data_IF_199642657510
#
_entry.id   IF_199642657510
#
_cell.length_a   1.000
_cell.length_b   1.000
_cell.length_c   1.000
_cell.angle_alpha   90.00
_cell.angle_beta   90.00
_cell.angle_gamma   90.00
#
_symmetry.space_group_name_H-M   'P 1'
#
loop_
_entity.id
_entity.type
_entity.pdbx_description
1 polymer ?
#
# COMPACT_ATOMS: atom_id res chain seq x y z
N UNK A 1 14.28 -14.43 -17.74
CA UNK A 1 13.44 -14.87 -16.38
C UNK A 1 13.45 -14.30 -15.33
N UNK A 2 11.83 -14.07 -14.51
CA UNK A 2 11.92 -13.78 -13.60
C UNK A 2 12.48 -13.98 -12.75
N UNK A 3 13.32 -12.51 -12.23
CA UNK A 3 14.01 -12.52 -10.62
C UNK A 3 13.47 -13.18 -9.74
N UNK A 4 14.30 -13.26 -8.70
CA UNK A 4 13.65 -13.42 -7.02
C UNK A 4 12.51 -12.95 -6.52
N UNK A 5 13.08 -11.41 -6.43
CA UNK A 5 12.02 -10.24 -6.04
C UNK A 5 10.94 -10.71 -7.12
N UNK A 6 10.79 -11.06 -8.29
CA UNK A 6 9.31 -10.83 -9.15
C UNK A 6 8.80 -12.28 -8.69
N UNK A 7 9.20 -13.20 -8.62
CA UNK A 7 8.23 -14.80 -8.09
C UNK A 7 8.17 -14.19 -6.57
N UNK A 8 8.72 -14.04 -5.79
CA UNK A 8 8.52 -13.89 -4.23
C UNK A 8 6.95 -12.81 -4.43
N UNK A 9 6.91 -11.67 -5.13
CA UNK A 9 6.02 -10.76 -4.84
C UNK A 9 5.07 -11.45 -5.79
N UNK A 10 4.91 -11.99 -6.65
CA UNK A 10 3.94 -13.01 -7.51
C UNK A 10 3.32 -13.59 -6.59
N UNK A 11 3.58 -14.92 -5.81
CA UNK A 11 3.13 -15.62 -4.96
C UNK A 11 2.75 -15.05 -4.02
N UNK A 12 2.99 -13.92 -3.64
CA UNK A 12 2.88 -13.52 -1.96
C UNK A 12 1.14 -12.59 -2.50
N UNK A 13 1.16 -11.61 -3.74
CA UNK A 13 -0.04 -11.21 -4.36
C UNK A 13 -0.77 -12.44 -4.51
N UNK A 14 -0.98 -13.77 -5.05
CA UNK A 14 -1.62 -14.34 -5.29
C UNK A 14 -2.52 -15.18 -3.72
N UNK A 15 -2.00 -14.86 -2.69
CA UNK A 15 -2.66 -14.75 -1.50
C UNK A 15 -3.14 -13.76 -0.58
N UNK A 16 -4.60 -14.01 -0.77
CA UNK A 16 -5.59 -12.96 0.10
C UNK A 16 -5.04 -12.97 1.59
N UNK A 17 -4.92 -14.30 2.09
CA UNK A 17 -4.49 -14.12 3.77
C UNK A 17 -3.10 -14.65 4.48
N UNK A 18 -2.52 -14.32 3.07
CA UNK A 18 -1.32 -14.20 3.41
C UNK A 18 -0.44 -15.44 2.91
N UNK A 19 0.76 -15.67 3.40
CA UNK A 19 1.61 -17.01 3.43
C UNK A 19 3.23 -17.48 4.17
N UNK A 20 3.22 -18.46 4.93
CA UNK A 20 4.06 -18.33 5.56
C UNK A 20 6.18 -17.79 4.98
N UNK A 21 6.54 -18.11 5.16
CA UNK A 21 7.95 -18.09 4.51
C UNK A 21 8.33 -19.19 4.00
N UNK A 22 8.10 -20.69 4.71
CA UNK A 22 7.98 -21.83 3.89
C UNK A 22 7.35 -22.11 2.41
N UNK A 23 6.31 -21.71 3.10
CA UNK A 23 5.26 -21.77 1.52
C UNK A 23 5.32 -20.32 0.37
N UNK A 24 6.02 -19.63 0.97
CA UNK A 24 6.21 -18.66 -0.14
C UNK A 24 8.20 -19.57 -1.08
N UNK A 25 8.91 -19.99 -0.21
CA UNK A 25 9.81 -20.28 -0.47
C UNK A 25 9.36 -21.40 -1.77
N UNK A 26 8.88 -22.65 -1.25
CA UNK A 26 8.04 -23.43 -1.91
C UNK A 26 7.28 -23.00 -3.19
N UNK A 27 6.31 -22.27 -3.37
CA UNK A 27 5.83 -22.04 -4.09
C UNK A 27 6.95 -20.73 -5.46
N UNK A 28 7.57 -20.40 -4.84
CA UNK A 28 8.24 -19.17 -5.52
C UNK A 28 9.68 -20.28 -6.10
N UNK A 29 9.57 -21.69 -5.48
CA UNK A 29 10.61 -22.11 -6.61
C UNK A 29 12.14 -21.69 -5.92
N UNK A 30 12.31 -21.01 -4.78
CA UNK A 30 13.39 -20.21 -3.79
C UNK A 30 14.15 -20.71 -2.59
N UNK A 31 15.02 -20.53 -2.55
CA UNK A 31 15.66 -21.50 -0.89
C UNK A 31 15.14 -20.19 0.31
N UNK A 32 14.70 -20.93 0.98
CA UNK A 32 14.06 -20.46 2.64
C UNK A 32 15.19 -18.84 2.94
N UNK A 33 16.31 -19.42 2.66
CA UNK A 33 17.19 -17.94 3.06
C UNK A 33 17.58 -17.22 2.12
N UNK A 34 17.25 -17.37 0.79
CA UNK A 34 16.80 -16.01 0.08
C UNK A 34 15.63 -15.64 -0.16
N UNK A 35 14.71 -16.67 0.36
CA UNK A 35 13.33 -16.02 0.81
C UNK A 35 13.33 -14.57 2.14
N UNK A 36 13.93 -14.84 3.28
CA UNK A 36 13.63 -14.22 4.15
C UNK A 36 14.51 -12.98 3.80
N UNK A 37 15.83 -13.50 2.97
CA UNK A 37 16.28 -11.85 2.73
C UNK A 37 15.31 -11.25 2.18
N UNK A 38 15.12 -11.22 1.01
CA UNK A 38 13.66 -10.79 0.13
C UNK A 38 13.16 -9.97 0.92
N UNK A 39 12.05 -11.17 1.91
CA UNK A 39 11.12 -10.64 2.59
C UNK A 39 11.44 -9.46 3.10
N UNK A 40 12.73 -9.33 4.40
CA UNK A 40 13.61 -8.05 4.74
C UNK A 40 13.54 -7.04 4.32
N UNK A 41 13.95 -7.03 3.08
CA UNK A 41 14.15 -5.80 2.34
C UNK A 41 12.76 -5.41 1.56
N UNK A 42 11.48 -5.99 1.07
CA UNK A 42 10.59 -5.31 0.52
C UNK A 42 10.28 -5.36 1.59
N UNK A 43 9.96 -5.48 2.74
CA UNK A 43 9.35 -4.82 4.04
C UNK A 43 9.69 -3.63 4.41
N UNK A 44 11.17 -3.49 4.55
CA UNK A 44 11.52 -2.52 4.68
C UNK A 44 11.78 -1.05 3.05
N UNK A 45 10.69 -1.56 1.95
CA UNK A 45 10.54 -0.62 0.82
C UNK A 45 9.11 -0.70 1.06
N UNK A 46 8.52 -1.46 2.32
CA UNK A 46 7.05 -1.37 2.47
C UNK A 46 6.09 -2.00 0.85
N UNK A 47 6.58 -3.09 0.24
CA UNK A 47 5.94 -3.46 -0.57
C UNK A 47 5.00 -4.52 0.13
N UNK A 48 5.57 -5.34 0.72
CA UNK A 48 5.05 -6.15 1.87
C UNK A 48 5.10 -6.25 2.98
N UNK A 49 3.67 -6.87 4.31
CA UNK A 49 4.29 -6.82 5.29
C UNK A 49 3.67 -8.42 5.97
N UNK A 50 3.69 -7.99 7.20
CA UNK A 50 3.57 -9.61 7.87
C UNK A 50 2.47 -9.25 8.95
N UNK A 51 1.48 -10.67 9.11
CA UNK A 51 0.63 -10.17 10.56
C UNK A 51 0.96 -11.66 11.06
N UNK A 52 1.04 -11.92 12.27
CA UNK A 52 1.20 -12.79 13.61
C UNK A 52 -0.38 -13.84 13.64
N UNK A 53 -0.32 -14.39 13.28
CA UNK A 53 -1.60 -15.47 13.40
C UNK A 53 -1.44 -16.54 14.31
N UNK A 54 -1.19 -16.81 15.77
CA UNK A 54 -0.94 -17.86 16.61
C UNK A 54 0.59 -17.22 16.59
N UNK A 55 1.18 -19.06 16.30
CA UNK A 55 2.50 -19.28 16.33
C UNK A 55 3.21 -18.61 14.99
N UNK A 56 2.47 -18.41 13.83
CA UNK A 56 2.62 -18.14 12.70
C UNK A 56 3.31 -16.82 12.18
N UNK A 57 4.00 -16.67 11.30
CA UNK A 57 4.09 -15.23 10.65
C UNK A 57 3.48 -15.49 9.06
N UNK A 58 2.08 -14.63 8.80
CA UNK A 58 2.15 -14.57 7.36
C UNK A 58 2.46 -13.59 6.38
N UNK A 59 3.23 -13.27 5.42
CA UNK A 59 3.16 -12.55 4.58
C UNK A 59 2.01 -12.18 3.50
N UNK A 60 2.33 -11.02 3.43
CA UNK A 60 1.11 -10.54 2.46
C UNK A 60 1.19 -9.32 1.85
N UNK A 61 0.76 -8.67 0.43
CA UNK A 61 1.00 -7.56 0.12
C UNK A 61 0.68 -6.80 0.76
N UNK A 62 1.42 -5.43 1.22
CA UNK A 62 1.13 -4.08 1.81
C UNK A 62 -0.37 -3.83 1.16
N UNK A 63 -1.21 -3.71 1.30
CA UNK A 63 -2.52 -3.02 0.14
C UNK A 63 -2.51 -1.52 0.86
N UNK A 64 -1.88 -0.62 -0.07
CA UNK A 64 -2.48 0.43 -0.16
C UNK A 64 -3.64 0.46 -0.44
N UNK A 65 -4.36 -0.49 -0.62
CA UNK A 65 -5.64 -0.93 -1.81
C UNK A 65 -6.86 -0.94 -0.44
N UNK A 66 -6.73 -0.46 0.79
CA UNK A 66 -8.25 -0.11 1.36
C UNK A 66 -9.05 1.12 0.22
N UNK A 67 -8.12 1.52 -1.07
CA UNK A 67 -8.51 1.97 -2.11
C UNK A 67 -8.11 1.35 -3.25
N UNK A 68 -8.36 0.03 -3.64
CA UNK A 68 -8.76 -0.02 -5.26
C UNK A 68 -9.41 -1.37 -5.36
N UNK A 69 -10.65 -1.58 -5.69
CA UNK A 69 -11.42 -2.05 -6.77
C UNK A 69 -10.92 -2.24 -7.92
N UNK A 70 -11.00 -3.36 -8.04
CA UNK A 70 -10.60 -3.75 -9.89
C UNK A 70 -9.38 -2.72 -10.68
N UNK A 71 -8.73 -3.38 -11.10
CA UNK A 71 -7.93 -2.97 -12.35
C UNK A 71 -9.01 -3.17 -13.61
N UNK A 72 -9.57 -2.52 -13.68
CA UNK A 72 -9.80 -2.95 -15.46
C UNK A 72 -8.94 -1.38 -16.08
N UNK A 73 -8.63 -1.61 -17.07
CA UNK A 73 -7.89 -1.25 -17.98
C UNK A 73 -8.67 -0.28 -18.85
N UNK A 74 -8.63 1.10 -18.86
CA UNK A 74 -9.49 1.66 -19.32
C UNK A 74 -8.56 3.08 -19.41
N UNK A 75 -8.02 3.93 -20.34
CA UNK A 75 -7.75 4.70 -20.67
C UNK A 75 -8.56 6.12 -20.25
N UNK A 76 -8.68 6.95 -19.08
CA UNK A 76 -9.05 8.49 -19.32
C UNK A 76 -8.56 9.20 -18.61
N UNK A 77 -8.10 10.27 -19.20
CA UNK A 77 -7.62 11.64 -18.59
C UNK A 77 -7.93 11.89 -17.86
N UNK A 78 -7.88 11.93 -16.20
CA UNK A 78 -8.54 12.28 -15.51
C UNK A 78 -7.60 12.91 -14.48
N UNK A 79 -6.85 14.23 -14.65
CA UNK A 79 -5.69 14.63 -13.45
C UNK A 79 -5.39 14.13 -12.18
N UNK A 80 -4.75 13.92 -12.20
CA UNK A 80 -4.13 12.77 -11.30
C UNK A 80 -3.81 13.24 -10.25
N UNK A 81 -5.24 12.61 -8.76
CA UNK A 81 -4.88 12.84 -7.80
C UNK A 81 -4.06 12.41 -7.10
N UNK A 82 -2.99 13.27 -6.24
CA UNK A 82 -1.76 13.16 -5.77
C UNK A 82 -2.36 11.56 -4.87
N UNK A 83 -1.29 10.31 -4.47
CA UNK A 83 -1.27 9.81 -3.67
C UNK A 83 -1.94 9.93 -2.32
N UNK A 84 -2.69 9.56 -2.08
CA UNK A 84 -3.37 9.58 -0.65
C UNK A 84 -3.15 8.64 0.15
N UNK A 85 -2.60 8.85 1.33
CA UNK A 85 -2.25 8.38 2.65
C UNK A 85 -3.11 8.64 3.75
N UNK A 86 -4.15 7.67 4.13
CA UNK A 86 -5.21 7.84 5.42
C UNK A 86 -4.66 7.28 6.78
N UNK A 87 -3.81 8.29 7.71
CA UNK A 87 -4.00 7.36 8.66
C UNK A 87 -5.25 8.13 9.80
N UNK A 88 -5.80 7.04 10.67
CA UNK A 88 -6.23 6.97 11.90
C UNK A 88 -5.97 6.90 13.03
N UNK A 89 -5.31 7.83 13.45
CA UNK A 89 -5.14 8.12 15.05
C UNK A 89 -6.20 7.77 15.98
N UNK A 90 -6.03 6.40 16.87
CA UNK A 90 -6.91 6.34 17.64
C UNK A 90 -6.49 6.96 19.19
N UNK A 91 -6.64 8.52 18.64
CA UNK A 91 -6.22 9.49 20.03
C UNK A 91 -7.36 10.10 20.57
N UNK A 92 -7.36 10.71 21.64
CA UNK A 92 -8.49 11.26 22.57
C UNK A 92 -9.33 12.84 21.21
N UNK A 93 -9.20 13.34 20.27
CA UNK A 93 -9.86 13.90 19.27
C UNK A 93 -9.85 12.98 18.12
N UNK A 94 -11.20 13.43 17.70
CA UNK A 94 -11.68 13.78 15.80
C UNK A 94 -10.46 14.06 14.93
N UNK A 95 -9.60 13.79 15.05
CA UNK A 95 -8.57 14.68 13.68
C UNK A 95 -8.07 13.44 13.24
N UNK A 96 -8.43 13.90 11.90
CA UNK A 96 -8.07 12.83 10.54
C UNK A 96 -6.71 13.46 9.50
N UNK A 97 -5.66 12.49 9.71
CA UNK A 97 -4.77 13.24 8.89
C UNK A 97 -4.58 12.53 7.69
N UNK A 98 -4.43 13.43 6.51
CA UNK A 98 -4.06 13.21 4.98
C UNK A 98 -2.45 13.22 4.68
N UNK A 99 -1.73 12.23 4.27
CA UNK A 99 -0.73 12.92 4.16
C UNK A 99 -0.71 12.15 2.29
N UNK A 100 -0.17 13.01 1.21
CA UNK A 100 -0.36 13.21 -0.33
C UNK A 100 0.72 13.14 -0.68
N UNK A 101 1.44 12.59 -1.63
CA UNK A 101 2.18 12.77 -2.57
C UNK A 101 1.79 13.64 -3.75
N UNK A 102 2.78 14.98 -3.97
CA UNK A 102 2.50 16.51 -4.85
C UNK A 102 3.62 16.35 -5.68
N UNK A 103 3.67 15.90 -7.19
CA UNK A 103 4.29 16.69 -7.86
C UNK A 103 4.63 17.90 -8.09
N UNK A 104 5.83 18.58 -7.74
CA UNK A 104 6.35 20.03 -7.71
C UNK A 104 5.18 20.71 -8.61
N UNK A 105 5.76 20.24 -9.77
CA UNK A 105 4.52 20.99 -11.23
C UNK A 105 2.79 21.33 -11.12
N UNK A 106 2.23 20.52 -9.74
CA UNK A 106 0.80 20.23 -9.85
C UNK A 106 0.75 21.28 -7.84
N UNK A 107 1.80 21.61 -7.46
CA UNK A 107 1.22 22.15 -5.99
C UNK A 107 0.48 23.27 -6.25
N UNK A 108 0.59 24.25 -7.25
CA UNK A 108 0.23 25.38 -7.26
C UNK A 108 -1.47 25.08 -7.78
N UNK A 109 -1.53 24.65 -8.44
CA UNK A 109 -3.09 23.91 -8.70
C UNK A 109 -3.83 23.53 -7.27
N UNK A 110 -3.15 22.67 -6.78
CA UNK A 110 -3.70 22.35 -5.18
C UNK A 110 -3.90 23.02 -4.39
N UNK A 111 -3.20 23.80 -4.14
CA UNK A 111 -3.42 24.74 -3.26
C UNK A 111 -4.49 26.43 -3.25
N UNK A 112 -4.09 26.34 -5.24
CA UNK A 112 -5.83 27.23 -5.22
C UNK A 112 -7.25 26.84 -5.63
N UNK A 113 -6.96 24.89 -4.97
CA UNK A 113 -8.08 24.11 -4.99
C UNK A 113 -8.80 24.27 -3.45
N UNK A 114 -7.88 23.84 -2.48
CA UNK A 114 -8.32 24.42 -1.25
C UNK A 114 -8.33 25.21 -0.48
N UNK A 115 -8.11 26.49 -1.49
CA UNK A 115 -8.79 27.74 -1.41
C UNK A 115 -9.89 28.30 -1.77
N UNK A 116 -10.80 27.22 -2.44
CA UNK A 116 -11.84 27.63 -2.93
C UNK A 116 -13.30 25.93 -1.96
N UNK A 117 -12.93 25.79 -0.81
CA UNK A 117 -13.30 25.14 0.14
C UNK A 117 -14.02 25.91 1.10
N UNK A 118 -15.34 26.80 0.83
CA UNK A 118 -15.49 27.81 1.59
C UNK A 118 -16.42 26.16 2.39
N UNK A 119 -16.05 26.07 3.75
CA UNK A 119 -16.68 25.37 4.95
C UNK A 119 -17.58 26.27 5.45
N UNK A 120 -18.99 26.32 5.14
CA UNK A 120 -19.95 27.30 5.88
C UNK A 120 -20.16 26.48 7.24
N UNK A 121 -19.48 27.00 8.15
CA UNK A 121 -19.49 26.22 9.56
C UNK A 121 -20.76 26.68 9.81
N UNK A 122 -21.99 25.77 9.51
CA UNK A 122 -22.92 26.37 10.54
C UNK A 122 -22.75 25.57 12.18
N UNK A 123 -22.88 26.48 12.52
CA UNK A 123 -22.77 26.42 13.93
C UNK A 123 -24.81 26.43 14.81
N UNK A 124 -25.03 25.97 14.85
CA UNK A 124 -26.52 25.67 15.56
C UNK A 124 -26.60 25.36 16.63
#
# INVERSE_FOLDING_TARGET
MASYKERILEVIGESEVGLTTVDVAKKARVSKTTVIKYLSMLSSEGEVEFVEVGPSKLWRTRNTSARHGERKEGAMNAEAFPMMDIDFHNGEDETIYFSFRVKTEQICKLLKRAKRCECDTTES
#
